data_IF_380175754089
#
_entry.id   IF_380175754089
#
_cell.length_a   1.000
_cell.length_b   1.000
_cell.length_c   1.000
_cell.angle_alpha   90.00
_cell.angle_beta   90.00
_cell.angle_gamma   90.00
#
_symmetry.space_group_name_H-M   'P 1'
#
loop_
_entity.id
_entity.type
_entity.pdbx_description
1 polymer ?
#
# COMPACT_ATOMS: atom_id res chain seq x y z
N UNK A 1 -6.86 -31.83 7.83
CA UNK A 1 -7.46 -30.13 7.01
C UNK A 1 -7.09 -29.00 7.18
N UNK A 2 -6.32 -28.85 8.88
CA UNK A 2 -5.88 -28.14 9.21
C UNK A 2 -4.65 -27.69 9.15
N UNK A 3 -3.91 -29.30 9.35
CA UNK A 3 -2.17 -29.45 9.48
C UNK A 3 -2.07 -29.26 7.42
N UNK A 4 -2.75 -29.59 6.74
CA UNK A 4 -2.89 -28.69 5.45
C UNK A 4 -3.03 -27.39 5.27
N UNK A 5 -4.35 -26.76 5.67
CA UNK A 5 -3.75 -25.35 5.61
C UNK A 5 -3.05 -24.65 6.43
N UNK A 6 -2.26 -25.19 6.93
CA UNK A 6 -1.30 -24.50 7.66
C UNK A 6 0.21 -24.69 7.07
N UNK A 7 0.42 -25.98 6.51
CA UNK A 7 2.07 -26.28 5.55
C UNK A 7 1.55 -25.43 4.42
N UNK A 8 0.39 -25.42 3.62
CA UNK A 8 0.13 -24.61 1.59
C UNK A 8 0.58 -23.17 2.68
N UNK A 9 0.09 -22.89 3.94
CA UNK A 9 -0.02 -21.32 4.06
C UNK A 9 1.90 -21.36 4.50
N UNK A 10 2.72 -22.02 5.20
CA UNK A 10 4.00 -22.11 5.23
C UNK A 10 4.78 -22.29 3.43
N UNK A 11 4.48 -22.64 3.26
CA UNK A 11 4.92 -23.20 1.83
C UNK A 11 4.76 -21.95 0.98
N UNK A 12 3.42 -21.15 1.20
CA UNK A 12 3.46 -19.63 0.37
C UNK A 12 3.94 -18.83 1.13
N UNK A 13 4.63 -18.56 2.13
CA UNK A 13 5.45 -17.87 2.85
C UNK A 13 4.98 -17.01 3.47
N UNK A 14 3.45 -17.52 4.06
CA UNK A 14 2.67 -16.68 5.10
C UNK A 14 2.63 -17.02 6.61
N UNK A 15 2.25 -15.86 7.31
CA UNK A 15 3.00 -16.40 8.86
C UNK A 15 1.16 -17.30 8.92
N UNK A 16 0.48 -16.58 8.65
CA UNK A 16 -1.08 -16.93 9.54
C UNK A 16 -1.85 -16.65 7.83
N UNK A 17 -3.11 -17.61 8.03
CA UNK A 17 -4.00 -17.60 7.30
C UNK A 17 -5.18 -17.06 7.93
N UNK A 18 -6.48 -16.72 6.81
CA UNK A 18 -7.69 -16.44 7.71
C UNK A 18 -8.57 -17.60 8.20
N UNK A 19 -8.38 -17.00 9.38
CA UNK A 19 -9.46 -19.21 10.42
C UNK A 19 -10.93 -18.51 9.91
N UNK A 20 -11.57 -17.52 9.16
CA UNK A 20 -12.71 -17.30 9.44
C UNK A 20 -12.66 -16.78 7.78
N UNK A 21 -13.35 -17.59 6.48
CA UNK A 21 -13.64 -16.66 5.03
C UNK A 21 -14.46 -17.42 4.67
N UNK A 22 -15.38 -16.91 3.52
CA UNK A 22 -16.21 -18.02 2.31
C UNK A 22 -15.53 -18.49 1.74
N UNK A 23 -16.01 -18.12 0.38
CA UNK A 23 -15.12 -18.54 -0.77
C UNK A 23 -14.29 -17.83 -1.08
N UNK A 24 -14.00 -16.97 -0.68
CA UNK A 24 -12.45 -15.90 -0.54
C UNK A 24 -12.15 -15.49 0.68
N UNK A 25 -11.31 -14.40 0.81
CA UNK A 25 -10.52 -13.36 1.72
C UNK A 25 -11.72 -12.39 1.75
N UNK A 26 -12.05 -11.76 2.95
CA UNK A 26 -12.78 -10.55 3.41
C UNK A 26 -12.23 -8.97 2.36
N UNK A 27 -13.11 -8.61 1.79
CA UNK A 27 -12.86 -7.68 0.75
C UNK A 27 -12.44 -6.02 1.96
N UNK A 28 -12.68 -6.77 2.68
CA UNK A 28 -12.08 -5.21 3.91
C UNK A 28 -10.66 -4.97 3.05
N UNK A 29 -9.71 -6.30 3.92
CA UNK A 29 -8.53 -6.35 3.28
C UNK A 29 -8.15 -5.43 1.61
N UNK A 30 -8.96 -5.42 0.82
CA UNK A 30 -8.83 -4.96 -0.66
C UNK A 30 -8.78 -2.96 0.48
N UNK A 31 -9.91 -2.53 0.99
CA UNK A 31 -9.87 -1.35 1.40
C UNK A 31 -8.63 -0.42 2.12
N UNK A 32 -8.14 -1.54 2.98
CA UNK A 32 -7.26 -1.54 3.79
C UNK A 32 -6.10 -1.03 2.91
N UNK A 33 -5.75 -2.31 1.86
CA UNK A 33 -4.53 -1.34 1.40
C UNK A 33 -4.67 -0.31 0.04
N UNK A 34 -5.67 -0.07 -0.01
CA UNK A 34 -6.13 0.94 -0.94
C UNK A 34 -6.06 2.25 -0.55
N UNK A 35 -6.48 2.34 0.77
CA UNK A 35 -6.48 3.49 1.89
C UNK A 35 -5.09 3.73 2.11
N UNK A 36 -4.18 2.93 2.39
CA UNK A 36 -2.73 3.22 2.90
C UNK A 36 -2.18 3.85 1.58
N UNK A 37 -2.54 3.34 0.33
CA UNK A 37 -1.57 3.48 -0.81
C UNK A 37 -2.36 4.86 -1.29
N UNK A 38 -3.49 5.47 -1.44
CA UNK A 38 -4.27 6.80 -1.77
C UNK A 38 -3.81 8.03 -0.67
N UNK A 39 -3.56 6.98 0.85
CA UNK A 39 -2.96 8.47 1.60
C UNK A 39 -1.29 8.92 1.54
N UNK A 40 -1.02 7.96 1.31
CA UNK A 40 0.81 8.30 0.58
C UNK A 40 0.56 9.07 -0.55
N UNK A 41 -0.30 8.76 -1.44
CA UNK A 41 -0.46 9.62 -2.82
C UNK A 41 -0.94 10.70 -2.58
N UNK A 42 -1.51 11.40 -1.66
CA UNK A 42 -2.02 12.62 -1.13
C UNK A 42 -0.63 13.38 -0.28
N UNK A 43 0.30 12.50 0.45
CA UNK A 43 1.03 13.47 1.00
C UNK A 43 2.09 13.54 -0.31
N UNK A 44 2.07 12.91 -1.49
CA UNK A 44 3.36 13.10 -2.34
C UNK A 44 2.80 14.13 -3.16
N UNK A 45 1.32 14.27 -3.54
CA UNK A 45 0.85 15.18 -4.32
C UNK A 45 0.97 16.72 -3.60
N UNK A 46 0.92 16.87 -2.12
CA UNK A 46 0.78 18.05 -1.65
C UNK A 46 2.45 18.23 -1.69
N UNK A 47 3.42 17.62 -1.46
CA UNK A 47 4.75 17.56 -1.53
C UNK A 47 4.83 18.45 -2.91
N UNK A 48 5.10 17.60 -3.93
CA UNK A 48 5.15 18.21 -5.49
C UNK A 48 4.51 19.15 -5.80
N UNK A 49 3.30 19.40 -5.24
CA UNK A 49 2.78 20.66 -5.21
C UNK A 49 3.54 21.65 -5.04
N UNK A 50 3.26 21.83 -3.74
CA UNK A 50 4.60 22.61 -2.66
C UNK A 50 6.37 22.98 -3.83
N UNK A 51 6.69 21.94 -4.47
CA UNK A 51 8.02 22.24 -4.98
C UNK A 51 7.82 22.96 -6.49
N UNK A 52 6.65 22.62 -6.99
CA UNK A 52 6.22 23.60 -8.48
C UNK A 52 5.81 24.90 -7.75
N UNK A 53 5.17 25.14 -6.65
CA UNK A 53 5.10 26.64 -6.59
C UNK A 53 6.60 26.95 -6.10
N UNK A 54 7.28 26.73 -5.16
CA UNK A 54 8.74 26.90 -4.79
C UNK A 54 9.48 27.31 -5.89
N UNK A 55 9.73 26.84 -7.25
CA UNK A 55 10.11 26.74 -8.36
C UNK A 55 9.75 27.58 -9.35
N UNK A 56 8.31 27.96 -9.42
CA UNK A 56 7.90 28.88 -9.85
C UNK A 56 8.24 30.68 -9.04
N UNK A 57 8.66 30.55 -7.68
CA UNK A 57 9.07 31.65 -7.31
C UNK A 57 10.69 31.72 -7.39
N UNK A 58 11.54 30.38 -7.68
CA UNK A 58 12.66 30.52 -8.60
C UNK A 58 13.61 29.89 -6.99
N UNK A 59 13.02 29.77 -5.72
CA UNK A 59 13.11 29.28 -4.37
C UNK A 59 14.03 28.28 -4.83
N UNK A 60 13.60 27.46 -4.97
CA UNK A 60 13.65 26.05 -5.36
C UNK A 60 13.73 25.05 -6.99
N UNK A 61 14.81 24.15 -7.47
CA UNK A 61 15.09 23.67 -8.35
C UNK A 61 14.67 22.37 -7.85
N UNK A 62 13.98 21.36 -8.94
CA UNK A 62 14.31 19.69 -9.33
C UNK A 62 15.69 19.16 -9.57
N UNK A 63 16.24 18.35 -9.26
CA UNK A 63 17.79 17.90 -10.06
C UNK A 63 17.28 17.84 -11.73
N UNK A 64 17.97 18.24 -12.27
CA UNK A 64 17.88 18.07 -13.95
C UNK A 64 19.54 17.55 -14.15
N UNK A 65 19.15 16.42 -15.67
CA UNK A 65 20.90 16.03 -16.06
C UNK A 65 21.53 16.89 -16.78
#
# INVERSE_FOLDING_TARGET
VEELDRMVTEMAGFSKAFIICAQTYTRKLDVEVVSVLSSFGGTIHKMCTDIRLLASLKEIEEPFE
#
